data_IF_621352812135
#
_entry.id   IF_621352812135
#
_cell.length_a   1.000
_cell.length_b   1.000
_cell.length_c   1.000
_cell.angle_alpha   90.00
_cell.angle_beta   90.00
_cell.angle_gamma   90.00
#
_symmetry.space_group_name_H-M   'P 1'
#
loop_
_entity.id
_entity.type
_entity.pdbx_description
1 polymer ?
#
# COMPACT_ATOMS: atom_id res chain seq x y z
N UNK A 1 23.30 -42.58 -38.96
CA UNK A 1 24.45 -41.85 -38.81
C UNK A 1 24.81 -40.64 -37.65
N UNK A 2 23.98 -39.82 -38.14
CA UNK A 2 24.05 -38.24 -37.37
C UNK A 2 22.70 -38.36 -36.27
N UNK A 3 21.78 -39.07 -36.10
CA UNK A 3 21.03 -39.33 -34.74
C UNK A 3 21.39 -39.85 -33.11
N UNK A 4 22.68 -40.52 -33.59
CA UNK A 4 23.50 -41.41 -32.28
C UNK A 4 24.24 -40.58 -32.09
N UNK A 5 24.89 -39.66 -33.03
CA UNK A 5 25.50 -38.24 -32.72
C UNK A 5 24.79 -37.35 -31.61
N UNK A 6 23.77 -36.68 -31.87
CA UNK A 6 22.97 -36.00 -30.50
C UNK A 6 22.47 -36.09 -29.11
N UNK A 7 22.72 -37.72 -29.24
CA UNK A 7 22.46 -38.23 -27.33
C UNK A 7 24.00 -38.12 -26.74
N UNK A 8 25.25 -38.14 -28.06
CA UNK A 8 26.40 -37.65 -27.09
C UNK A 8 27.06 -37.06 -26.63
N UNK A 9 26.23 -35.74 -27.21
CA UNK A 9 26.73 -34.18 -27.06
C UNK A 9 25.80 -33.73 -25.82
N UNK A 10 25.16 -34.44 -25.38
CA UNK A 10 24.31 -33.60 -24.09
C UNK A 10 24.90 -34.35 -22.90
N UNK A 11 25.72 -35.21 -22.97
CA UNK A 11 26.39 -35.75 -21.58
C UNK A 11 27.32 -34.86 -21.15
N UNK A 12 28.09 -34.21 -21.37
CA UNK A 12 29.67 -33.51 -21.17
C UNK A 12 29.19 -31.74 -20.43
N UNK A 13 28.19 -31.45 -20.15
CA UNK A 13 27.65 -30.38 -19.48
C UNK A 13 27.89 -30.30 -18.18
N UNK A 14 28.34 -31.17 -17.34
CA UNK A 14 28.56 -31.87 -16.08
C UNK A 14 30.32 -31.06 -15.39
N UNK A 15 30.28 -29.75 -15.69
CA UNK A 15 31.68 -29.13 -14.90
C UNK A 15 31.07 -28.57 -13.57
N UNK A 16 31.08 -29.32 -12.49
CA UNK A 16 31.15 -28.85 -11.32
C UNK A 16 32.22 -27.49 -10.74
N UNK A 17 32.24 -26.22 -10.71
CA UNK A 17 32.86 -25.13 -10.02
C UNK A 17 33.18 -25.61 -9.01
N UNK A 18 34.20 -26.52 -8.43
CA UNK A 18 34.22 -26.61 -7.20
C UNK A 18 35.65 -25.14 -6.65
N UNK A 19 34.19 -24.69 -5.75
CA UNK A 19 34.47 -23.63 -5.30
C UNK A 19 35.77 -24.13 -4.27
N UNK A 20 36.54 -23.80 -3.96
CA UNK A 20 38.39 -24.39 -3.37
C UNK A 20 37.64 -23.11 -2.20
N UNK A 21 38.14 -24.11 -1.14
CA UNK A 21 37.77 -23.43 0.18
C UNK A 21 39.43 -22.56 0.37
N UNK A 22 39.10 -21.04 -0.04
CA UNK A 22 40.48 -20.51 0.42
C UNK A 22 41.33 -20.67 2.04
N UNK A 23 42.30 -21.52 1.71
CA UNK A 23 42.86 -22.39 2.78
C UNK A 23 43.62 -20.85 3.66
N UNK A 24 44.11 -20.69 4.84
CA UNK A 24 44.77 -19.30 5.30
C UNK A 24 46.07 -20.05 6.51
N UNK A 25 46.92 -19.70 6.21
CA UNK A 25 48.12 -19.83 6.90
C UNK A 25 49.03 -18.71 7.86
N UNK A 26 49.05 -19.07 8.97
CA UNK A 26 49.17 -18.39 9.74
C UNK A 26 50.61 -18.48 10.82
N UNK A 27 51.63 -17.89 11.16
CA UNK A 27 52.97 -17.92 11.26
C UNK A 27 53.12 -16.57 12.62
N UNK A 28 54.33 -17.22 13.54
CA UNK A 28 54.26 -16.27 13.98
C UNK A 28 56.14 -15.93 13.80
N UNK A 29 56.39 -14.32 13.30
CA UNK A 29 56.84 -13.68 12.60
C UNK A 29 58.42 -13.44 13.86
N UNK A 30 59.66 -13.14 13.93
CA UNK A 30 60.70 -12.89 14.52
C UNK A 30 60.15 -11.79 15.15
N UNK A 31 60.05 -10.70 15.26
CA UNK A 31 58.55 -10.23 16.33
C UNK A 31 57.77 -10.21 17.04
N UNK A 32 57.74 -11.34 16.96
CA UNK A 32 56.66 -12.45 17.53
C UNK A 32 55.34 -11.98 17.48
N UNK A 33 54.90 -11.29 16.30
CA UNK A 33 53.53 -11.04 15.80
C UNK A 33 53.12 -12.06 14.82
N UNK A 34 51.38 -12.24 14.68
CA UNK A 34 51.20 -13.08 13.97
C UNK A 34 50.93 -12.47 12.39
N UNK A 35 51.43 -13.28 11.55
CA UNK A 35 50.51 -12.88 10.45
C UNK A 35 50.06 -13.84 9.94
N UNK A 36 48.97 -13.29 8.63
CA UNK A 36 47.76 -14.32 7.97
C UNK A 36 48.34 -14.17 6.63
N UNK A 37 48.17 -15.36 5.79
CA UNK A 37 48.63 -15.34 4.21
C UNK A 37 48.09 -16.72 3.60
N UNK A 38 47.68 -16.10 2.30
CA UNK A 38 46.57 -16.79 1.65
C UNK A 38 48.02 -17.87 0.61
N UNK A 39 49.52 -17.74 1.24
CA UNK A 39 50.40 -18.55 0.52
C UNK A 39 50.99 -18.90 1.58
N UNK A 40 51.72 -20.59 1.58
CA UNK A 40 52.12 -21.30 2.68
C UNK A 40 53.58 -21.20 2.76
N UNK A 41 54.00 -20.92 3.66
CA UNK A 41 55.51 -20.75 4.41
C UNK A 41 56.23 -21.61 5.16
N UNK A 42 57.48 -22.32 5.51
CA UNK A 42 57.85 -23.17 5.89
C UNK A 42 57.69 -22.82 7.61
N UNK A 43 56.84 -23.78 8.50
CA UNK A 43 56.69 -23.59 9.58
C UNK A 43 55.49 -22.55 9.62
N UNK A 44 54.40 -22.78 8.49
CA UNK A 44 53.24 -21.98 8.55
C UNK A 44 51.98 -23.51 9.24
N UNK A 45 51.10 -22.91 10.09
CA UNK A 45 49.82 -23.80 10.34
C UNK A 45 48.88 -23.26 9.74
N UNK A 46 48.37 -24.40 9.19
CA UNK A 46 46.89 -24.14 8.22
C UNK A 46 45.37 -23.81 9.09
N UNK A 47 44.65 -22.99 9.30
CA UNK A 47 43.64 -22.62 10.08
C UNK A 47 42.58 -22.87 9.05
N UNK A 48 41.45 -23.47 9.41
CA UNK A 48 40.37 -23.25 8.88
C UNK A 48 39.72 -22.64 9.42
N UNK A 49 38.89 -21.60 8.77
CA UNK A 49 37.77 -20.54 8.87
C UNK A 49 36.61 -20.20 8.80
N UNK A 50 36.54 -21.45 9.66
CA UNK A 50 34.43 -21.44 10.05
C UNK A 50 34.10 -20.24 9.68
N UNK A 51 32.58 -20.21 9.00
CA UNK A 51 32.02 -19.58 8.08
C UNK A 51 31.37 -18.59 8.71
N UNK A 52 31.54 -16.85 7.87
CA UNK A 52 31.27 -15.86 8.48
C UNK A 52 29.75 -15.75 9.25
N UNK A 53 30.02 -14.99 10.73
CA UNK A 53 29.14 -14.84 11.68
C UNK A 53 27.94 -13.60 11.03
N UNK A 54 27.03 -13.93 10.32
CA UNK A 54 26.12 -13.33 9.78
C UNK A 54 24.90 -13.14 10.92
N UNK A 55 24.70 -12.19 11.45
CA UNK A 55 24.10 -11.72 12.58
C UNK A 55 22.37 -11.67 11.92
N UNK A 56 21.38 -13.13 12.19
CA UNK A 56 20.12 -12.66 12.14
C UNK A 56 19.55 -12.34 13.39
N UNK A 57 19.32 -11.00 13.01
CA UNK A 57 18.23 -10.08 14.18
C UNK A 57 17.11 -10.80 14.05
N UNK A 58 16.69 -12.26 14.46
CA UNK A 58 15.09 -12.44 14.89
C UNK A 58 14.48 -11.62 15.92
N UNK A 59 14.09 -10.66 15.36
CA UNK A 59 12.75 -9.64 16.12
C UNK A 59 11.86 -10.62 16.82
N UNK A 60 11.99 -11.05 18.40
CA UNK A 60 10.87 -11.66 18.89
C UNK A 60 9.21 -11.12 19.04
N UNK A 61 8.58 -11.50 18.19
CA UNK A 61 7.35 -10.59 18.11
C UNK A 61 6.31 -11.69 19.26
N UNK A 62 6.92 -12.62 19.82
CA UNK A 62 6.17 -13.12 21.16
C UNK A 62 5.60 -12.30 22.14
N UNK A 63 5.89 -10.96 22.31
CA UNK A 63 5.37 -9.65 23.05
C UNK A 63 4.59 -8.74 23.00
N UNK A 64 3.93 -9.01 21.22
CA UNK A 64 2.81 -8.81 20.16
C UNK A 64 1.40 -9.50 20.88
N UNK A 65 0.82 -8.65 21.88
CA UNK A 65 -0.81 -9.52 22.49
C UNK A 65 -1.55 -9.00 21.20
N UNK A 66 -1.38 -9.40 19.95
CA UNK A 66 -2.66 -9.66 18.72
C UNK A 66 -3.76 -9.73 19.05
N UNK A 67 -4.87 -9.07 19.73
CA UNK A 67 -6.08 -9.73 20.05
C UNK A 67 -6.61 -8.77 18.53
N UNK A 68 -7.20 -9.99 17.56
CA UNK A 68 -8.07 -9.79 16.46
C UNK A 68 -8.80 -8.48 16.96
N UNK A 69 -9.03 -7.49 16.62
CA UNK A 69 -10.18 -6.13 17.17
C UNK A 69 -11.41 -7.00 16.22
N UNK A 70 -12.12 -7.20 16.86
CA UNK A 70 -13.26 -7.74 16.32
C UNK A 70 -13.84 -6.18 15.27
N UNK A 71 -13.98 -6.26 14.05
CA UNK A 71 -14.80 -5.24 13.24
C UNK A 71 -15.83 -4.93 13.38
N UNK A 72 -16.84 -4.14 13.88
CA UNK A 72 -18.32 -4.29 14.08
C UNK A 72 -18.88 -3.91 12.32
N UNK A 73 -19.74 -4.63 12.15
CA UNK A 73 -20.41 -4.66 10.64
C UNK A 73 -21.32 -2.95 10.69
N UNK A 74 -21.88 -3.11 12.28
CA UNK A 74 -22.64 -1.65 11.93
C UNK A 74 -21.80 -0.33 11.95
N UNK A 75 -22.16 -0.20 9.98
CA UNK A 75 -21.46 1.25 9.77
C UNK A 75 -22.24 2.58 9.86
N UNK A 76 -21.48 3.42 10.28
CA UNK A 76 -22.13 4.85 10.70
C UNK A 76 -21.56 5.79 9.54
N UNK A 77 -22.07 6.49 8.81
CA UNK A 77 -21.79 7.55 7.26
C UNK A 77 -22.33 8.90 8.11
N UNK A 78 -21.33 9.21 7.98
CA UNK A 78 -21.61 11.26 8.57
C UNK A 78 -20.84 12.06 7.38
N UNK A 79 -21.64 12.86 6.98
CA UNK A 79 -21.19 13.87 5.84
C UNK A 79 -20.45 15.06 6.67
N UNK A 80 -19.22 15.50 6.72
CA UNK A 80 -18.33 16.26 7.78
C UNK A 80 -18.42 17.58 6.68
N UNK A 81 -17.72 17.33 5.28
CA UNK A 81 -18.09 18.88 4.45
C UNK A 81 -19.11 18.74 3.52
N UNK A 82 -19.85 19.39 2.92
CA UNK A 82 -19.96 21.28 3.89
C UNK A 82 -20.78 20.69 5.37
N UNK A 83 -20.52 21.58 6.04
CA UNK A 83 -21.69 21.60 6.95
C UNK A 83 -23.19 21.80 6.41
N UNK A 84 -23.56 21.69 7.64
CA UNK A 84 -25.38 21.66 7.57
C UNK A 84 -25.72 23.07 7.15
N UNK A 85 -26.50 23.36 6.62
CA UNK A 85 -26.47 25.20 6.22
C UNK A 85 -25.55 25.78 5.97
N UNK A 86 -24.24 25.79 5.28
CA UNK A 86 -23.21 26.19 5.06
C UNK A 86 -23.55 26.97 3.59
N UNK A 87 -22.78 28.57 3.30
CA UNK A 87 -23.05 28.71 2.53
C UNK A 87 -21.61 28.68 1.40
N UNK A 88 -21.36 28.20 0.14
CA UNK A 88 -20.41 27.79 -0.98
C UNK A 88 -20.55 28.95 -1.54
N UNK A 89 -19.76 30.01 -1.62
CA UNK A 89 -19.48 30.93 -3.20
C UNK A 89 -18.57 30.48 -3.74
N UNK A 90 -18.58 29.92 -5.04
CA UNK A 90 -17.61 29.51 -6.11
C UNK A 90 -18.70 29.90 -7.29
N UNK A 91 -18.24 30.26 -8.46
CA UNK A 91 -18.23 31.03 -9.98
C UNK A 91 -18.57 29.96 -10.17
N UNK A 92 -18.07 29.04 -10.54
CA UNK A 92 -17.84 27.85 -11.02
C UNK A 92 -19.15 26.80 -10.77
N UNK A 93 -19.47 27.47 -9.63
CA UNK A 93 -20.65 25.78 -8.98
C UNK A 93 -19.36 24.62 -8.34
N UNK A 94 -18.30 25.24 -7.94
CA UNK A 94 -17.55 24.16 -7.46
C UNK A 94 -18.24 23.55 -5.78
N UNK A 95 -18.40 22.51 -5.44
CA UNK A 95 -18.35 22.47 -4.23
C UNK A 95 -17.21 20.90 -3.48
N UNK A 96 -16.90 21.25 -2.85
CA UNK A 96 -16.18 19.65 -1.92
C UNK A 96 -16.99 19.29 -0.64
N UNK A 97 -17.16 17.87 -1.04
CA UNK A 97 -18.19 16.84 0.13
C UNK A 97 -17.10 16.05 0.80
N UNK A 98 -16.67 15.95 1.79
CA UNK A 98 -16.16 14.82 2.42
C UNK A 98 -17.42 14.36 3.59
N UNK A 99 -16.68 12.49 3.28
CA UNK A 99 -17.34 11.98 4.82
C UNK A 99 -17.16 11.04 5.38
N UNK A 100 -16.98 11.02 6.52
CA UNK A 100 -16.35 9.98 7.80
C UNK A 100 -17.62 8.73 7.79
N UNK A 101 -16.61 7.26 7.78
CA UNK A 101 -17.10 6.50 7.86
C UNK A 101 -16.65 5.66 8.85
N UNK A 102 -17.30 5.32 9.67
CA UNK A 102 -17.26 4.53 11.03
C UNK A 102 -18.01 3.06 10.96
N UNK A 103 -17.04 2.10 11.53
CA UNK A 103 -16.02 1.80 11.54
C UNK A 103 -14.79 1.91 10.22
N UNK A 104 -13.80 1.69 10.09
CA UNK A 104 -13.13 1.73 8.69
C UNK A 104 -13.76 0.18 7.67
N UNK A 105 -13.78 1.18 6.78
CA UNK A 105 -14.50 -0.38 5.55
C UNK A 105 -13.84 -0.92 4.94
N UNK A 106 -14.62 -2.63 4.98
CA UNK A 106 -13.29 -3.53 4.71
C UNK A 106 -13.40 -3.28 2.95
N UNK A 107 -12.28 -3.77 1.93
CA UNK A 107 -12.15 -3.67 0.68
C UNK A 107 -13.42 -4.01 0.19
N UNK A 108 -13.83 -3.31 -1.07
CA UNK A 108 -14.93 -3.84 -1.94
C UNK A 108 -16.22 -2.67 -1.85
N UNK A 109 -16.49 -2.42 -0.24
CA UNK A 109 -17.48 -1.60 0.00
C UNK A 109 -17.37 -0.20 -0.92
N UNK A 110 -18.52 0.40 -1.82
CA UNK A 110 -18.31 1.67 -2.68
C UNK A 110 -19.02 2.43 -1.29
N UNK A 111 -19.03 3.90 -1.85
CA UNK A 111 -19.86 4.83 -1.56
C UNK A 111 -20.38 5.86 -2.57
N UNK A 112 -21.72 6.07 -2.69
CA UNK A 112 -22.74 6.82 -3.64
C UNK A 112 -22.89 8.06 -3.11
N UNK A 113 -22.60 9.40 -3.89
CA UNK A 113 -23.11 10.91 -3.18
C UNK A 113 -24.71 10.79 -3.80
N UNK A 114 -25.57 11.09 -3.42
CA UNK A 114 -26.92 11.67 -3.95
C UNK A 114 -26.54 13.93 -3.82
N UNK A 115 -26.82 13.94 -4.69
CA UNK A 115 -27.45 15.48 -5.29
C UNK A 115 -28.61 16.02 -5.40
N UNK A 116 -29.62 16.14 -4.44
CA UNK A 116 -31.45 16.62 -4.71
C UNK A 116 -31.59 15.02 -5.15
N UNK A 117 -31.65 14.35 -4.22
CA UNK A 117 -32.21 12.73 -4.42
C UNK A 117 -31.50 12.22 -5.36
N UNK A 118 -30.79 12.45 -6.50
CA UNK A 118 -30.11 11.64 -8.00
C UNK A 118 -28.69 11.47 -7.38
N UNK A 119 -28.46 10.22 -7.94
CA UNK A 119 -26.47 9.95 -8.01
C UNK A 119 -26.11 10.47 -8.74
N UNK A 120 -24.73 10.92 -7.69
CA UNK A 120 -24.37 11.94 -8.32
C UNK A 120 -22.67 11.37 -9.06
N UNK A 121 -22.33 10.91 -10.15
CA UNK A 121 -21.83 10.21 -10.78
C UNK A 121 -21.87 8.73 -10.29
N UNK A 122 -21.11 7.41 -10.42
CA UNK A 122 -20.54 6.41 -10.23
C UNK A 122 -20.07 5.96 -8.67
N UNK A 123 -20.46 5.02 -8.05
CA UNK A 123 -20.11 4.56 -6.41
C UNK A 123 -18.58 4.60 -6.33
N UNK A 124 -17.98 5.58 -5.63
CA UNK A 124 -16.49 5.24 -5.75
C UNK A 124 -15.79 4.89 -4.23
N UNK A 125 -15.21 4.19 -4.00
CA UNK A 125 -13.88 3.52 -2.74
C UNK A 125 -13.63 4.79 -1.73
N UNK A 126 -13.53 5.64 -2.07
CA UNK A 126 -13.18 6.85 -0.74
C UNK A 126 -14.73 7.83 -0.70
N UNK A 127 -14.42 8.77 0.31
CA UNK A 127 -15.91 9.87 1.07
C UNK A 127 -15.76 10.87 0.19
N UNK A 128 -14.48 11.19 -0.06
CA UNK A 128 -14.14 12.58 -1.06
C UNK A 128 -14.99 12.57 -2.02
N UNK A 129 -15.61 13.76 -2.25
CA UNK A 129 -16.23 14.22 -3.93
C UNK A 129 -16.30 15.36 -4.02
N UNK A 130 -15.98 15.73 -5.38
CA UNK A 130 -15.87 17.67 -5.84
C UNK A 130 -17.20 17.54 -6.91
N UNK A 131 -18.26 18.25 -6.28
CA UNK A 131 -19.46 18.27 -7.05
C UNK A 131 -18.87 19.36 -8.28
N UNK A 132 -19.60 19.81 -9.43
CA UNK A 132 -19.17 20.62 -10.83
C UNK A 132 -20.51 21.57 -11.16
N UNK A 133 -20.22 22.44 -11.55
CA UNK A 133 -21.06 23.02 -12.16
C UNK A 133 -22.47 23.09 -11.03
N UNK A 134 -22.79 22.93 -10.31
CA UNK A 134 -24.01 22.97 -9.71
C UNK A 134 -24.89 24.70 -9.87
N UNK A 135 -25.85 24.63 -9.75
CA UNK A 135 -26.67 25.78 -10.03
C UNK A 135 -26.70 26.72 -8.69
N UNK A 136 -27.13 27.65 -8.51
CA UNK A 136 -26.79 28.49 -7.34
C UNK A 136 -28.17 28.11 -7.08
N UNK A 137 -28.40 28.63 -5.37
CA UNK A 137 -29.57 27.85 -4.71
C UNK A 137 -29.37 27.37 -3.42
N UNK A 138 -30.22 26.12 -3.02
CA UNK A 138 -30.67 25.62 -2.16
C UNK A 138 -30.54 24.07 -2.85
N UNK A 139 -29.27 23.27 -2.26
CA UNK A 139 -29.23 21.50 -2.66
C UNK A 139 -28.78 20.73 -1.25
N UNK A 140 -29.15 19.71 -1.37
CA UNK A 140 -29.59 18.31 -0.44
C UNK A 140 -28.23 17.45 -0.81
N UNK A 141 -27.53 16.95 -0.02
CA UNK A 141 -26.92 15.52 -0.69
C UNK A 141 -26.72 14.88 0.94
N UNK A 142 -26.73 13.56 0.15
CA UNK A 142 -26.89 12.50 1.13
C UNK A 142 -25.33 11.06 1.20
N UNK A 143 -24.78 10.57 1.45
CA UNK A 143 -24.14 9.51 0.97
C UNK A 143 -25.07 8.14 1.65
N UNK A 144 -24.28 6.88 0.65
CA UNK A 144 -24.61 6.01 0.76
C UNK A 144 -23.66 5.17 0.82
N UNK A 145 -23.47 4.40 2.16
CA UNK A 145 -22.31 3.08 1.98
C UNK A 145 -23.34 2.03 1.25
N UNK A 146 -22.58 1.16 -0.13
CA UNK A 146 -23.18 0.38 -0.40
C UNK A 146 -22.25 -1.26 -0.52
N UNK A 147 -22.88 -2.27 0.07
CA UNK A 147 -22.34 -3.70 -0.71
C UNK A 147 -21.17 -4.04 -2.21
N UNK A 148 -20.27 -4.91 -2.00
CA UNK A 148 -19.92 -5.60 -3.04
C UNK A 148 -20.75 -6.01 -4.43
N UNK A 149 -22.14 -5.99 -3.91
CA UNK A 149 -23.40 -6.44 -4.62
C UNK A 149 -24.25 -5.59 -4.78
N UNK A 150 -23.82 -4.17 -4.01
CA UNK A 150 -24.23 -2.69 -4.47
C UNK A 150 -25.55 -2.04 -3.94
N UNK A 151 -25.91 -3.12 -2.67
CA UNK A 151 -26.72 -3.08 -1.89
C UNK A 151 -26.45 -1.99 -0.79
N UNK A 152 -27.35 -0.77 -0.56
CA UNK A 152 -27.34 0.15 0.67
C UNK A 152 -26.99 -0.23 2.10
N UNK A 153 -26.10 -0.58 2.85
CA UNK A 153 -25.55 -0.67 3.57
C UNK A 153 -25.85 0.31 5.10
N UNK A 154 -25.69 1.18 4.34
CA UNK A 154 -25.83 2.42 5.93
C UNK A 154 -26.09 3.56 4.64
N UNK A 155 -27.17 4.69 5.79
CA UNK A 155 -26.92 6.11 5.19
C UNK A 155 -26.71 7.35 5.92
N UNK A 156 -26.21 8.25 5.32
CA UNK A 156 -26.32 9.91 6.33
C UNK A 156 -26.88 10.27 6.69
N UNK A 157 -27.21 11.07 7.65
CA UNK A 157 -27.75 12.02 7.57
C UNK A 157 -28.14 13.35 6.21
N UNK A 158 -29.48 13.60 6.02
CA UNK A 158 -28.94 14.64 4.16
C UNK A 158 -28.54 16.03 5.18
N UNK A 159 -27.80 16.46 4.26
CA UNK A 159 -27.06 18.12 4.74
C UNK A 159 -27.55 18.74 3.34
N UNK A 160 -27.76 20.12 4.19
CA UNK A 160 -28.15 21.23 3.30
C UNK A 160 -27.34 22.21 2.88
N UNK A 161 -27.34 22.61 1.86
CA UNK A 161 -25.67 23.85 1.55
C UNK A 161 -26.21 24.93 0.31
N UNK A 162 -25.99 25.74 0.97
CA UNK A 162 -26.70 26.66 -0.07
C UNK A 162 -25.16 27.46 -1.40
N UNK A 163 -25.51 27.16 -2.65
CA UNK A 163 -24.50 28.02 -3.80
C UNK A 163 -24.86 29.09 -3.63
N UNK A 164 -23.74 29.84 -3.93
CA UNK A 164 -23.68 31.50 -4.32
C UNK A 164 -22.36 31.84 -5.50
N UNK A 165 -22.98 31.92 -6.56
CA UNK A 165 -22.68 32.14 -7.94
C UNK A 165 -23.38 33.23 -8.48
N UNK A 166 -22.11 34.24 -9.21
CA UNK A 166 -22.90 34.91 -10.09
C UNK A 166 -22.96 34.47 -11.36
N UNK A 167 -24.22 34.95 -12.21
CA UNK A 167 -24.82 34.59 -13.43
C UNK A 167 -24.26 35.77 -14.28
N UNK A 168 -23.22 35.43 -14.91
CA UNK A 168 -22.44 36.49 -15.97
C UNK A 168 -23.72 36.21 -17.46
N UNK A 169 -25.07 37.19 -17.25
CA UNK A 169 -25.40 37.14 -18.80
C UNK A 169 -24.94 37.83 -19.73
N UNK A 170 -24.56 37.15 -20.50
CA UNK A 170 -23.88 37.16 -22.15
C UNK A 170 -25.12 37.66 -22.39
N UNK A 171 -24.57 39.21 -22.33
CA UNK A 171 -25.25 39.95 -23.67
C UNK A 171 -24.92 39.63 -25.16
N UNK A 172 -26.08 39.02 -26.07
CA UNK A 172 -26.08 38.54 -27.72
C UNK A 172 -25.88 39.84 -27.85
#
# INVERSE_FOLDING_TARGET
MARFCIFFVLLTQAFSVFAGSAKVYVWRNEQGVLVFSDSPKPGAEEVDVKEPNTVKSSIDTSILDIKPKVIDNNYQVEIIQPENNATIRDNTGSAYVSGRIKPIFKRGLKIQLYLDDKPYKNPQTHSMFVLRDIDRGEHKIKMALLDDKGKIIATSSPVTFYMHRISVNKAN
#
